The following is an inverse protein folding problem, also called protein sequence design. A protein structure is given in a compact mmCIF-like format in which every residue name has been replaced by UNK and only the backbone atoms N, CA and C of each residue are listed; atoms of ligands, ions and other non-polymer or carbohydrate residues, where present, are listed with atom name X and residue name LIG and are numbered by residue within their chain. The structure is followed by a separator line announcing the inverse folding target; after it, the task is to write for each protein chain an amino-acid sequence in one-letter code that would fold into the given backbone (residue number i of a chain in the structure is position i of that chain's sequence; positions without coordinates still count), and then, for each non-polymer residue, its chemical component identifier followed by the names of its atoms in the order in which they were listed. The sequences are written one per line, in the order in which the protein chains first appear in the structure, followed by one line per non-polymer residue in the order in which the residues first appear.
data_IF_305167286116
#
_entry.id   IF_305167286116
#
_cell.length_a   1.000
_cell.length_b   1.000
_cell.length_c   1.000
_cell.angle_alpha   90.00
_cell.angle_beta   90.00
_cell.angle_gamma   90.00
#
_symmetry.space_group_name_H-M   'P 1'
#
loop_
_entity.id
_entity.type
_entity.pdbx_description
1 polymer ?
#
# COMPACT_ATOMS: atom_id res chain seq x y z
N UNK A 1 -5.72 -16.08 13.19
CA UNK A 1 -5.02 -15.90 11.85
C UNK A 1 -4.82 -14.57 10.95
N UNK A 2 -3.61 -13.85 10.70
CA UNK A 2 -3.43 -13.33 9.67
C UNK A 2 -3.28 -13.45 8.48
N UNK A 3 -3.55 -12.29 7.22
CA UNK A 3 -3.40 -12.20 5.85
C UNK A 3 -2.46 -10.85 5.79
N UNK A 4 -1.04 -11.25 4.57
CA UNK A 4 -0.95 -9.81 4.96
C UNK A 4 -0.49 -9.97 3.21
N UNK A 5 -0.96 -9.07 2.54
CA UNK A 5 -1.36 -9.03 1.18
C UNK A 5 -0.53 -8.05 0.39
N UNK A 6 0.18 -8.46 -0.74
CA UNK A 6 1.32 -7.71 -1.14
C UNK A 6 2.49 -7.63 0.07
N UNK A 7 3.11 -8.60 0.73
CA UNK A 7 3.36 -8.03 2.42
C UNK A 7 5.28 -7.76 1.33
N UNK A 8 5.50 -7.68 0.21
CA UNK A 8 6.97 -7.30 -0.19
C UNK A 8 8.04 -8.14 0.83
N UNK A 9 8.95 -7.72 1.36
CA UNK A 9 9.72 -7.93 2.39
C UNK A 9 9.68 -8.33 4.14
N UNK A 10 8.38 -8.71 3.96
CA UNK A 10 8.05 -8.90 5.13
C UNK A 10 7.47 -8.61 6.35
N UNK A 11 7.91 -6.47 6.31
CA UNK A 11 7.55 -6.13 7.32
C UNK A 11 6.08 -5.98 7.84
N UNK A 12 5.30 -5.70 7.27
CA UNK A 12 3.88 -6.28 8.44
C UNK A 12 3.93 -7.53 8.87
N UNK A 13 4.31 -8.65 7.73
CA UNK A 13 4.20 -10.26 8.41
C UNK A 13 5.04 -10.19 9.66
N UNK A 14 6.22 -9.71 9.95
CA UNK A 14 7.10 -10.05 11.11
C UNK A 14 6.55 -9.07 12.29
N UNK A 15 5.78 -8.09 12.12
CA UNK A 15 5.36 -7.31 12.88
C UNK A 15 3.90 -8.40 13.14
N UNK A 16 3.29 -8.46 12.37
CA UNK A 16 1.84 -9.58 13.18
C UNK A 16 2.37 -10.80 13.55
N UNK A 17 3.25 -11.25 12.98
CA UNK A 17 3.85 -12.51 13.90
C UNK A 17 4.44 -12.29 15.00
N UNK A 18 5.13 -11.13 15.69
CA UNK A 18 5.52 -10.90 16.62
C UNK A 18 4.74 -10.63 17.78
N UNK A 19 3.13 -10.42 17.85
CA UNK A 19 2.40 -10.25 18.55
C UNK A 19 0.98 -11.68 18.42
N UNK A 20 2.21 -12.69 17.96
CA UNK A 20 1.46 -14.43 17.83
C UNK A 20 0.52 -14.70 17.06
N UNK A 21 0.05 -14.14 15.73
CA UNK A 21 -0.25 -14.05 15.39
C UNK A 21 0.05 -15.42 14.10
N UNK A 22 -1.12 -15.80 13.25
CA UNK A 22 -0.38 -17.45 12.61
C UNK A 22 -0.64 -16.50 11.07
N UNK A 23 0.41 -16.23 11.19
CA UNK A 23 0.66 -15.39 9.44
C UNK A 23 0.63 -16.30 8.19
N UNK A 24 0.11 -15.88 7.17
CA UNK A 24 0.08 -16.18 5.34
C UNK A 24 0.81 -14.90 5.07
N UNK A 25 1.98 -14.67 4.28
CA UNK A 25 2.50 -13.11 3.44
C UNK A 25 2.29 -13.71 2.33
N UNK A 26 1.33 -13.04 1.43
CA UNK A 26 1.35 -13.25 0.09
C UNK A 26 2.05 -12.08 -1.03
N UNK A 27 2.88 -12.56 -1.84
CA UNK A 27 3.07 -11.74 -2.55
C UNK A 27 3.09 -11.64 -3.95
N UNK A 28 3.15 -11.50 -5.32
CA UNK A 28 3.56 -12.03 -6.95
C UNK A 28 4.88 -12.35 -6.64
N UNK A 29 5.65 -11.49 -6.28
CA UNK A 29 7.07 -12.32 -6.49
C UNK A 29 7.78 -13.00 -5.95
N UNK A 30 8.36 -14.37 -6.38
CA UNK A 30 8.86 -15.83 -5.56
C UNK A 30 10.54 -14.84 -4.32
N UNK A 31 11.09 -14.01 -5.18
CA UNK A 31 12.15 -13.06 -4.60
C UNK A 31 11.86 -12.83 -2.97
N UNK A 32 10.64 -11.77 -3.04
CA UNK A 32 10.38 -11.18 -1.50
C UNK A 32 9.69 -12.72 -1.06
N UNK A 33 9.17 -13.48 -1.40
CA UNK A 33 8.45 -14.23 -0.67
C UNK A 33 9.57 -15.36 -0.19
N UNK A 34 11.07 -15.52 -0.54
CA UNK A 34 12.26 -15.89 -0.58
C UNK A 34 12.85 -15.48 0.58
N UNK A 35 12.72 -13.74 1.03
CA UNK A 35 13.47 -13.17 1.96
C UNK A 35 12.60 -13.58 2.97
N UNK A 36 11.19 -13.19 2.75
CA UNK A 36 10.49 -13.53 4.01
C UNK A 36 10.59 -14.79 4.56
N UNK A 37 10.54 -15.86 4.00
CA UNK A 37 11.01 -17.27 4.68
C UNK A 37 12.05 -17.36 4.93
N UNK A 38 13.23 -16.52 4.52
CA UNK A 38 14.50 -16.80 5.31
C UNK A 38 14.47 -15.39 6.22
N UNK A 39 14.11 -14.79 6.43
CA UNK A 39 14.26 -13.54 7.64
C UNK A 39 13.25 -14.25 8.78
N UNK A 40 12.33 -15.19 8.36
CA UNK A 40 11.41 -15.47 9.35
C UNK A 40 12.05 -17.35 10.26
N UNK A 41 12.69 -17.65 9.45
CA UNK A 41 13.35 -18.75 9.80
C UNK A 41 14.54 -18.66 11.01
N UNK A 42 15.17 -17.17 10.20
CA UNK A 42 16.55 -16.26 11.05
C UNK A 42 15.57 -16.46 12.62
N UNK A 43 14.23 -15.30 12.36
CA UNK A 43 13.57 -15.13 13.93
C UNK A 43 12.99 -16.32 14.47
N UNK A 44 12.68 -17.30 14.05
CA UNK A 44 12.12 -18.66 14.94
C UNK A 44 10.82 -18.20 14.69
N UNK A 45 10.21 -17.62 13.42
CA UNK A 45 8.42 -17.02 13.19
C UNK A 45 8.00 -18.39 12.70
N UNK A 46 7.35 -19.75 13.72
CA UNK A 46 7.22 -20.84 12.71
C UNK A 46 6.00 -20.59 12.06
N UNK A 47 5.17 -19.94 12.67
CA UNK A 47 4.04 -19.93 12.51
C UNK A 47 3.51 -18.80 11.41
N UNK A 48 4.74 -18.52 10.83
CA UNK A 48 4.95 -17.51 9.37
C UNK A 48 4.84 -18.34 8.19
N UNK A 49 3.92 -18.15 7.55
CA UNK A 49 4.00 -18.94 6.09
C UNK A 49 3.74 -18.26 4.67
N UNK A 50 4.35 -18.36 3.79
CA UNK A 50 4.61 -17.50 2.06
C UNK A 50 3.69 -18.06 1.70
N UNK A 51 2.88 -17.25 0.39
CA UNK A 51 2.06 -18.37 -0.44
C UNK A 51 2.49 -17.02 -1.44
N UNK A 52 2.37 -17.41 -2.80
CA UNK A 52 2.76 -16.80 -4.31
C UNK A 52 1.02 -16.77 -4.87
N UNK A 53 0.88 -15.38 -5.01
CA UNK A 53 -0.01 -14.98 -5.89
C UNK A 53 -0.47 -13.51 -6.04
N UNK A 54 -1.65 -13.18 -7.19
CA UNK A 54 -2.03 -12.04 -7.06
C UNK A 54 -2.91 -11.32 -5.79
N UNK A 55 -3.20 -10.20 -6.10
CA UNK A 55 -4.22 -9.51 -4.98
C UNK A 55 -5.96 -9.59 -5.16
N UNK A 56 -6.04 -10.05 -6.37
CA UNK A 56 -7.33 -10.35 -7.30
C UNK A 56 -7.96 -10.97 -7.52
N UNK A 57 -7.34 -12.65 -7.03
CA UNK A 57 -7.38 -13.67 -7.01
C UNK A 57 -6.29 -14.68 -5.90
N UNK A 58 -7.27 -14.99 -4.71
CA UNK A 58 -6.59 -15.29 -3.89
C UNK A 58 -6.92 -16.50 -3.29
N UNK A 59 -6.14 -17.69 -3.87
CA UNK A 59 -5.99 -19.17 -3.45
C UNK A 59 -6.62 -19.64 -1.76
N UNK A 60 -7.37 -18.84 -1.50
CA UNK A 60 -7.91 -18.93 0.33
C UNK A 60 -9.65 -19.12 -0.06
N UNK A 61 -9.83 -19.80 1.07
CA UNK A 61 -11.23 -20.28 0.98
C UNK A 61 -11.85 -19.32 1.73
N UNK A 62 -13.20 -18.70 1.32
CA UNK A 62 -13.89 -18.11 2.06
C UNK A 62 -13.74 -17.89 3.73
N UNK A 63 -13.95 -17.18 4.52
CA UNK A 63 -13.82 -17.00 5.86
C UNK A 63 -12.55 -17.66 6.54
N UNK A 64 -11.77 -17.28 5.92
CA UNK A 64 -10.22 -17.80 6.03
C UNK A 64 -9.44 -16.87 7.27
N UNK A 65 -9.37 -15.88 7.36
CA UNK A 65 -8.70 -14.99 8.09
C UNK A 65 -9.27 -14.16 8.90
N UNK A 66 -9.16 -13.86 10.46
CA UNK A 66 -9.36 -12.59 11.18
C UNK A 66 -9.49 -11.62 11.20
N UNK A 67 -7.87 -11.36 10.18
CA UNK A 67 -7.19 -10.11 10.13
C UNK A 67 -6.64 -10.30 8.30
N UNK A 68 -6.75 -8.91 7.56
CA UNK A 68 -6.39 -8.97 6.50
C UNK A 68 -5.46 -7.64 6.63
N UNK A 69 -4.43 -7.76 6.35
CA UNK A 69 -3.75 -6.54 5.91
C UNK A 69 -2.63 -6.20 4.95
N UNK A 70 -2.57 -5.24 4.34
CA UNK A 70 -1.54 -4.77 3.40
C UNK A 70 -1.23 -3.35 4.00
N UNK A 71 0.28 -3.21 3.16
CA UNK A 71 0.79 -1.64 3.69
C UNK A 71 1.97 -1.43 2.37
N UNK A 72 1.56 -0.34 2.11
CA UNK A 72 2.83 0.01 0.71
C UNK A 72 2.58 -0.90 -0.25
N UNK A 73 1.32 -0.96 -0.81
CA UNK A 73 1.65 -2.78 -1.60
C UNK A 73 0.28 -1.74 -3.02
N UNK A 74 -1.06 -1.99 -2.63
CA UNK A 74 -2.21 -1.57 -3.19
C UNK A 74 -1.89 -0.46 -4.44
N UNK A 75 -1.24 0.59 -4.17
CA UNK A 75 -0.76 1.64 -5.18
C UNK A 75 -0.12 1.11 -6.18
N UNK A 76 0.30 -0.49 -6.62
CA UNK A 76 0.34 -1.16 -7.38
C UNK A 76 -0.03 -2.56 -8.44
N UNK A 77 -1.54 -2.24 -7.43
CA UNK A 77 -2.14 -3.07 -7.96
C UNK A 77 -3.49 -2.75 -9.43
N UNK A 78 -3.41 -3.53 -10.55
CA UNK A 78 -4.07 -2.95 -11.23
C UNK A 78 -5.56 -2.93 -11.30
N UNK A 79 -5.69 -3.54 -10.37
CA UNK A 79 -7.58 -3.55 -9.78
C UNK A 79 -7.76 -4.03 -8.50
N UNK A 80 -7.94 -2.78 -7.53
CA UNK A 80 -8.19 -2.44 -6.43
C UNK A 80 -9.39 -3.04 -6.47
N UNK A 81 -10.33 -2.76 -6.43
CA UNK A 81 -11.87 -2.58 -6.66
C UNK A 81 -11.89 -4.61 -6.70
N UNK A 82 -11.12 -5.55 -7.31
CA UNK A 82 -11.36 -6.75 -8.00
C UNK A 82 -10.68 -7.31 -6.11
N UNK A 83 -9.35 -6.70 -5.82
CA UNK A 83 -8.58 -7.18 -4.73
C UNK A 83 -9.55 -7.12 -3.26
N UNK A 84 -10.36 -6.05 -3.38
CA UNK A 84 -11.33 -5.71 -1.91
C UNK A 84 -12.22 -6.66 -1.87
N UNK A 85 -13.01 -6.92 -3.30
CA UNK A 85 -13.85 -8.34 -2.96
C UNK A 85 -13.28 -9.73 -2.68
N UNK A 86 -11.95 -9.87 -3.25
CA UNK A 86 -11.41 -11.02 -2.60
C UNK A 86 -11.61 -10.84 -1.28
N UNK A 87 -10.68 -9.59 -0.53
CA UNK A 87 -10.47 -9.66 0.86
C UNK A 87 -11.35 -9.58 1.59
N UNK A 88 -12.57 -9.22 0.85
CA UNK A 88 -13.56 -9.50 1.57
C UNK A 88 -14.48 -10.78 1.54
N UNK A 89 -13.79 -11.79 0.80
CA UNK A 89 -14.80 -13.20 0.26
C UNK A 89 -13.57 -14.00 1.79
N UNK A 90 -12.26 -13.70 1.79
CA UNK A 90 -11.62 -13.93 2.48
C UNK A 90 -11.42 -14.11 4.37
N UNK A 91 -11.83 -12.84 4.34
CA UNK A 91 -12.10 -12.11 5.55
C UNK A 91 -13.37 -13.14 6.56
N UNK A 92 -13.09 -13.00 8.05
CA UNK A 92 -14.10 -13.73 8.60
C UNK A 92 -15.24 -12.53 8.76
N UNK A 93 -16.74 -12.79 8.78
CA UNK A 93 -17.60 -12.22 9.28
C UNK A 93 -17.30 -11.12 9.79
N UNK A 94 -16.17 -11.18 11.53
CA UNK A 94 -16.30 -10.82 12.14
C UNK A 94 -14.53 -10.10 12.22
N UNK A 95 -14.09 -10.20 11.03
CA UNK A 95 -12.71 -9.70 10.99
C UNK A 95 -12.55 -8.83 11.01
N UNK A 96 -11.11 -8.21 10.76
CA UNK A 96 -10.55 -6.51 10.53
C UNK A 96 -9.89 -6.57 9.32
N UNK A 97 -10.16 -5.45 8.14
CA UNK A 97 -9.85 -5.31 7.28
C UNK A 97 -8.43 -3.99 7.29
N UNK A 98 -6.79 -4.23 7.17
CA UNK A 98 -5.96 -2.75 7.92
C UNK A 98 -5.34 -2.92 6.23
N UNK A 99 -5.91 -1.04 5.96
CA UNK A 99 -4.98 -0.55 4.82
C UNK A 99 -3.93 0.30 5.11
N UNK A 100 -3.21 0.41 4.74
CA UNK A 100 -1.90 1.35 5.10
C UNK A 100 -1.25 2.00 3.65
N UNK A 101 -1.53 2.53 2.89
CA UNK A 101 -1.00 3.23 1.94
C UNK A 101 -0.97 4.53 1.86
N UNK A 102 -0.14 4.93 0.47
CA UNK A 102 0.18 6.57 0.03
C UNK A 102 -1.19 6.73 -0.15
N UNK A 103 -1.94 7.71 -0.09
CA UNK A 103 -2.88 8.60 -0.11
C UNK A 103 -3.18 9.90 -0.90
N UNK A 104 -3.61 10.03 -2.22
CA UNK A 104 -3.19 11.48 -3.28
C UNK A 104 -4.55 12.58 -2.20
N UNK A 105 -4.05 13.46 -2.45
CA UNK A 105 -4.42 14.58 -1.69
C UNK A 105 -6.20 15.02 -2.60
N UNK A 106 -7.21 15.28 -1.65
CA UNK A 106 -8.47 15.49 -2.13
C UNK A 106 -8.24 16.39 -3.44
N UNK A 107 -7.25 17.56 -4.05
CA UNK A 107 -6.84 18.21 -4.91
C UNK A 107 -7.02 17.74 -5.94
N UNK A 108 -7.49 17.56 -7.40
CA UNK A 108 -7.08 17.14 -8.62
C UNK A 108 -5.89 17.77 -9.10
N UNK A 109 -5.50 18.77 -8.75
CA UNK A 109 -4.04 19.52 -9.38
C UNK A 109 -3.27 18.74 -8.50
N UNK A 110 -3.19 18.51 -7.57
CA UNK A 110 -1.84 17.76 -6.40
C UNK A 110 -2.37 16.12 -6.96
N UNK A 111 -3.60 15.69 -6.83
CA UNK A 111 -3.62 13.89 -7.41
C UNK A 111 -2.43 13.81 -8.62
N UNK A 112 -3.21 14.91 -9.48
CA UNK A 112 -2.17 14.75 -10.65
C UNK A 112 -0.75 14.90 -10.90
N UNK A 113 -0.61 15.43 -9.75
CA UNK A 113 1.01 16.35 -9.75
C UNK A 113 1.72 14.87 -8.98
N UNK A 114 0.83 14.06 -7.92
CA UNK A 114 1.53 13.08 -7.40
C UNK A 114 1.33 11.88 -8.32
N UNK A 115 0.20 11.49 -8.53
CA UNK A 115 0.56 10.58 -10.26
C UNK A 115 1.81 10.44 -10.66
N UNK A 116 2.08 12.12 -11.40
CA UNK A 116 3.24 12.03 -12.78
C UNK A 116 4.29 11.69 -11.76
N UNK A 117 4.53 12.22 -10.72
CA UNK A 117 6.25 12.10 -9.89
C UNK A 117 6.44 11.11 -10.00
N UNK A 118 5.25 9.81 -9.64
CA UNK A 118 5.37 8.24 -8.94
C UNK A 118 5.40 7.27 -10.02
N UNK A 119 4.75 7.52 -11.31
CA UNK A 119 4.78 6.82 -12.84
C UNK A 119 6.46 7.20 -13.38
N UNK A 120 7.03 8.06 -12.76
CA UNK A 120 8.41 8.50 -13.60
C UNK A 120 9.47 7.96 -12.42
N UNK A 121 8.91 7.98 -11.16
CA UNK A 121 9.81 7.20 -9.94
C UNK A 121 10.05 5.77 -10.32
N UNK A 122 8.68 5.17 -10.46
CA UNK A 122 8.35 3.74 -10.43
C UNK A 122 7.61 3.15 -11.96
N UNK A 123 8.34 2.67 -12.58
CA UNK A 123 7.55 2.23 -13.73
C UNK A 123 6.39 1.00 -13.54
N UNK A 124 6.29 0.47 -11.92
CA UNK A 124 5.42 -0.66 -11.93
C UNK A 124 4.22 0.29 -10.74
N UNK A 125 3.84 1.66 -10.46
CA UNK A 125 3.07 2.14 -9.93
C UNK A 125 1.92 2.65 -10.62
N UNK A 126 0.41 1.92 -10.20
CA UNK A 126 -0.85 2.27 -10.99
C UNK A 126 -1.14 3.67 -10.95
N UNK A 127 -1.96 3.66 -9.22
CA UNK A 127 -2.65 4.73 -8.53
C UNK A 127 -2.09 4.66 -6.54
N UNK A 128 -1.86 6.02 -6.84
CA UNK A 128 -2.36 6.34 -4.93
C UNK A 128 -4.01 6.88 -5.15
N UNK A 129 -5.00 6.39 -4.47
CA UNK A 129 -6.08 6.56 -4.48
C UNK A 129 -6.16 7.84 -3.21
N UNK A 130 -7.10 8.93 -3.49
CA UNK A 130 -7.95 9.57 -2.82
C UNK A 130 -8.70 8.92 -1.13
N UNK A 131 -8.48 9.49 -0.13
CA UNK A 131 -9.40 8.82 0.53
C UNK A 131 -10.97 8.63 1.08
N UNK A 132 -11.45 9.63 -0.50
CA UNK A 132 -12.58 9.88 -0.58
C UNK A 132 -12.79 8.13 -1.89
N UNK A 133 -12.24 7.72 -2.93
CA UNK A 133 -12.16 6.97 -3.33
C UNK A 133 -12.29 5.77 -2.84
N UNK A 134 -10.92 5.39 -1.51
CA UNK A 134 -11.34 4.42 -0.45
C UNK A 134 -12.46 4.07 -0.37
N UNK A 135 -12.57 4.98 0.30
CA UNK A 135 -14.18 4.60 0.98
C UNK A 135 -15.11 4.50 0.45
N UNK A 136 -15.23 5.30 -0.81
CA UNK A 136 -16.46 4.32 -1.66
C UNK A 136 -16.53 3.04 -2.12
N UNK A 137 -14.75 2.78 -2.67
CA UNK A 137 -14.24 1.34 -3.38
C UNK A 137 -14.43 0.07 -1.82
N UNK A 138 -14.25 0.38 -0.63
CA UNK A 138 -14.60 -0.37 0.16
C UNK A 138 -15.89 -0.44 0.76
N UNK A 139 -16.58 0.49 0.37
CA UNK A 139 -18.39 0.03 0.71
C UNK A 139 -18.62 -0.79 -0.36
N UNK A 140 -18.46 -0.14 -1.47
CA UNK A 140 -19.24 -1.02 -2.73
C UNK A 140 -18.21 -2.69 -2.81
N UNK A 141 -17.38 -2.75 -1.96
CA UNK A 141 -17.17 -4.09 -1.99
C UNK A 141 -17.45 -5.01 -0.05
N UNK A 142 -18.45 -4.06 -0.02
CA UNK A 142 -18.82 -4.78 1.18
C UNK A 142 -18.52 -4.77 2.70
N UNK A 143 -17.62 -3.78 2.70
CA UNK A 143 -17.23 -3.26 4.06
C UNK A 143 -17.54 -2.30 4.83
N UNK A 144 -17.74 -2.12 6.16
CA UNK A 144 -18.47 -0.61 6.82
C UNK A 144 -17.60 0.34 6.41
N UNK A 145 -17.85 1.96 6.50
CA UNK A 145 -17.50 3.11 6.59
C UNK A 145 -15.80 2.78 7.37
N UNK A 146 -14.91 3.12 6.91
CA UNK A 146 -13.49 2.82 7.70
C UNK A 146 -13.24 4.03 9.00
N UNK A 147 -12.74 3.64 9.88
CA UNK A 147 -12.19 4.47 10.79
C UNK A 147 -10.73 4.93 10.05
N UNK A 148 -9.77 6.18 9.74
CA UNK A 148 -9.20 6.19 9.57
C UNK A 148 -8.06 7.42 10.48
N UNK A 149 -7.33 7.50 9.95
CA UNK A 149 -5.82 8.32 10.92
C UNK A 149 -5.04 8.39 9.46
N UNK A 150 -4.11 9.41 9.65
CA UNK A 150 -3.74 9.92 8.50
C UNK A 150 -2.21 10.91 8.95
N UNK A 151 -1.12 10.81 8.33
CA UNK A 151 0.22 11.13 8.52
C UNK A 151 0.88 11.72 7.20
N UNK A 152 1.75 12.55 7.61
CA UNK A 152 2.80 12.43 6.28
C UNK A 152 4.18 12.06 6.51
N UNK A 153 4.62 11.71 5.39
CA UNK A 153 5.90 11.26 5.30
C UNK A 153 7.21 11.94 4.53
N UNK A 154 8.09 12.89 4.90
CA UNK A 154 8.89 13.23 4.14
C UNK A 154 9.72 12.42 3.27
N UNK A 155 9.57 12.75 1.99
CA UNK A 155 10.42 11.88 0.97
C UNK A 155 12.37 13.14 0.72
N UNK A 156 12.76 12.67 1.08
CA UNK A 156 14.05 13.00 0.93
C UNK A 156 14.52 12.96 -0.33
N UNK A 157 15.00 13.39 -1.24
CA UNK A 157 14.72 13.14 -2.86
C UNK A 157 15.43 12.70 -3.34
N UNK A 158 16.95 12.38 -3.03
CA UNK A 158 18.05 11.43 -3.12
C UNK A 158 18.03 9.85 -3.09
N UNK A 159 17.33 9.73 -1.49
CA UNK A 159 17.36 8.79 -0.85
C UNK A 159 15.91 8.08 -1.60
N UNK A 160 14.88 8.91 -2.19
CA UNK A 160 13.44 8.57 -2.75
C UNK A 160 13.75 7.89 -4.08
N UNK A 161 14.36 8.72 -4.78
CA UNK A 161 14.62 8.31 -6.16
C UNK A 161 15.79 6.89 -6.52
N UNK A 162 16.37 6.82 -5.10
CA UNK A 162 17.82 6.01 -5.56
C UNK A 162 17.22 4.56 -5.57
N UNK A 163 15.88 4.77 -4.72
CA UNK A 163 15.65 3.43 -3.66
C UNK A 163 15.00 2.33 -4.93
N UNK A 164 14.63 3.52 -6.09
CA UNK A 164 13.87 2.59 -6.84
C UNK A 164 15.03 2.39 -8.26
N UNK A 165 15.98 3.00 -8.28
CA UNK A 165 16.84 2.97 -8.93
C UNK A 165 16.84 4.06 -10.33
N UNK A 166 15.65 4.91 -10.14
CA UNK A 166 15.39 5.87 -10.89
C UNK A 166 16.33 5.94 -12.30
N UNK A 167 15.86 5.74 -13.28
CA UNK A 167 16.82 6.33 -14.57
C UNK A 167 17.28 7.91 -14.53
N UNK A 168 18.29 8.70 -14.82
CA UNK A 168 18.53 10.14 -14.60
C UNK A 168 17.71 10.94 -16.01
N UNK A 169 17.20 10.30 -16.82
CA UNK A 169 16.26 11.20 -17.51
C UNK A 169 14.61 11.60 -16.61
N UNK A 170 14.51 10.38 -15.80
CA UNK A 170 13.36 10.96 -15.11
C UNK A 170 13.75 11.44 -14.14
N UNK A 171 14.44 11.32 -13.33
CA UNK A 171 15.04 12.45 -12.17
C UNK A 171 14.71 13.72 -12.62
N UNK A 172 14.86 13.94 -13.55
CA UNK A 172 15.59 15.53 -14.27
C UNK A 172 14.15 15.33 -14.21
N UNK A 173 13.06 15.31 -15.01
CA UNK A 173 11.43 15.01 -15.65
C UNK A 173 10.99 15.33 -14.09
N UNK A 174 11.27 14.81 -12.99
CA UNK A 174 10.21 15.52 -11.84
C UNK A 174 11.20 16.16 -11.48
N UNK A 175 12.14 16.67 -11.35
CA UNK A 175 12.37 18.34 -10.82
C UNK A 175 12.12 19.30 -11.83
N UNK A 176 11.99 19.05 -13.25
CA UNK A 176 11.02 19.91 -14.09
C UNK A 176 9.50 19.97 -13.44
N UNK A 177 8.84 19.14 -13.43
CA UNK A 177 7.38 18.84 -12.97
C UNK A 177 7.50 19.84 -11.54
N UNK A 178 8.44 19.48 -10.63
CA UNK A 178 8.28 20.39 -9.30
C UNK A 178 8.69 21.72 -9.49
N UNK A 179 9.55 21.80 -10.53
CA UNK A 179 10.15 23.32 -10.28
C UNK A 179 8.70 24.49 -11.33
N UNK A 180 8.09 23.48 -12.05
CA UNK A 180 7.05 24.02 -13.09
C UNK A 180 5.70 23.59 -11.98
N UNK A 181 5.29 22.97 -10.90
CA UNK A 181 4.18 23.19 -9.94
C UNK A 181 3.87 24.52 -9.69
N UNK A 182 2.62 24.73 -9.84
CA UNK A 182 2.10 25.69 -9.52
C UNK A 182 1.56 25.50 -8.16
N UNK A 183 2.08 27.09 -7.05
CA UNK A 183 2.74 27.28 -5.93
C UNK A 183 1.45 26.81 -5.03
N UNK A 184 0.36 26.48 -4.96
CA UNK A 184 -0.29 25.85 -4.18
C UNK A 184 -0.27 24.38 -4.03
N UNK A 185 0.30 24.01 -4.90
CA UNK A 185 0.33 22.10 -5.12
C UNK A 185 1.63 22.16 -4.32
N UNK A 186 2.43 23.33 -4.72
CA UNK A 186 4.33 23.04 -3.64
C UNK A 186 4.17 22.96 -2.72
N UNK A 187 3.11 23.88 -1.95
CA UNK A 187 2.90 24.36 -0.48
C UNK A 187 2.29 22.82 0.05
N UNK A 188 0.82 22.15 -0.55
CA UNK A 188 0.31 21.40 0.18
C UNK A 188 1.04 20.20 0.14
N UNK A 189 2.09 20.22 -0.90
CA UNK A 189 2.67 18.90 -1.08
C UNK A 189 4.24 19.12 -0.20
N UNK A 190 4.26 20.21 0.36
CA UNK A 190 5.55 20.53 0.89
C UNK A 190 7.01 20.66 0.04
N UNK A 191 6.71 20.73 -0.77
CA UNK A 191 8.22 20.95 -1.62
C UNK A 191 9.26 21.35 -1.93
N UNK A 192 10.25 20.96 -1.34
CA UNK A 192 11.52 22.16 -0.93
C UNK A 192 12.32 22.41 -2.10
N UNK A 193 13.21 23.08 -2.15
CA UNK A 193 14.34 23.69 -3.37
C UNK A 193 15.00 22.40 -3.82
N UNK A 194 15.27 21.49 -2.59
CA UNK A 194 16.05 20.35 -3.14
C UNK A 194 15.39 18.74 -3.96
N UNK A 195 13.60 19.13 -3.61
CA UNK A 195 13.25 18.82 -4.07
C UNK A 195 12.39 17.54 -3.30
N UNK A 196 12.90 17.20 -2.08
CA UNK A 196 12.31 16.78 -1.58
C UNK A 196 10.73 17.24 -1.10
N UNK A 197 9.84 16.38 -0.31
CA UNK A 197 8.25 16.67 -0.42
C UNK A 197 7.80 15.92 0.73
N UNK A 198 6.41 16.00 1.23
CA UNK A 198 5.80 14.94 1.76
C UNK A 198 4.30 14.32 1.49
N UNK A 199 4.65 13.05 1.68
CA UNK A 199 3.64 12.10 0.99
C UNK A 199 2.48 12.00 1.94
N UNK A 200 1.54 11.96 1.95
CA UNK A 200 0.29 11.45 2.76
C UNK A 200 0.13 10.39 2.58
N UNK A 201 0.48 9.36 4.00
CA UNK A 201 -0.25 8.46 4.10
C UNK A 201 -1.33 7.71 5.18
N UNK A 202 -2.50 7.05 4.64
CA UNK A 202 -3.47 6.46 5.63
C UNK A 202 -3.42 5.53 6.11
N UNK A 203 -4.33 5.25 7.48
CA UNK A 203 -4.26 3.93 8.22
C UNK A 203 -5.74 3.82 7.76
N UNK A 204 -6.38 2.81 7.48
CA UNK A 204 -8.08 2.60 7.16
C UNK A 204 -7.96 0.98 7.37
N UNK A 205 -9.24 1.36 8.55
CA UNK A 205 -9.57 0.44 9.55
C UNK A 205 -11.11 -0.02 9.37
N UNK A 206 -11.16 -1.17 8.91
CA UNK A 206 -13.01 -1.63 8.73
C UNK A 206 -13.24 -3.00 8.85
N UNK A 207 -14.53 -3.40 8.92
CA UNK A 207 -14.91 -4.57 9.08
C UNK A 207 -16.46 -4.96 7.78
N UNK A 208 -16.42 -6.19 7.33
CA UNK A 208 -17.48 -6.69 6.64
C UNK A 208 -19.14 -5.82 7.19
N UNK A 209 -19.27 -5.23 6.29
CA UNK A 209 -21.17 -4.78 6.68
C UNK A 209 -21.26 -5.59 7.49
N UNK A 210 -22.31 -5.47 8.36
CA UNK A 210 -23.76 -6.46 8.48
C UNK A 210 -24.92 -6.02 7.54
N UNK A 211 -24.95 -7.41 6.83
CA UNK A 211 -26.43 -6.87 5.97
C UNK A 211 -27.63 -6.63 6.84
#
# INVERSE_FOLDING_TARGET
RALDLGCGAGHASFALAAVGAQVTALDLSPAMLAIVAQEAATRGLHDLQTCQGPADKLPFADASFDLVATRFSAHHWPDVPAALREMRRVIKPQGTLVIIDVVALESPLCDTLLQTVEILRDASHVRDYRVSEWSAMLQQAGFAAPSMEGWSLTMEFASWVARMRTPELRVQAIRDVWAKAPQEAREAMRVQPDGSFDLSVAWLQTQPSTA
#
